data_IF_189429602621
#
_entry.id   IF_189429602621
#
_cell.length_a   1.000
_cell.length_b   1.000
_cell.length_c   1.000
_cell.angle_alpha   90.00
_cell.angle_beta   90.00
_cell.angle_gamma   90.00
#
_symmetry.space_group_name_H-M   'P 1'
#
loop_
_entity.id
_entity.type
_entity.pdbx_description
1 polymer ?
#
# COMPACT_ATOMS: atom_id res chain seq x y z
N UNK A 1 -6.86 -20.63 10.71
CA UNK A 1 -7.05 -19.39 10.90
C UNK A 1 -6.46 -17.75 9.80
N UNK A 2 -8.09 -17.43 9.65
CA UNK A 2 -7.77 -16.46 8.18
C UNK A 2 -6.61 -15.60 7.89
N UNK A 3 -5.65 -15.55 7.69
CA UNK A 3 -4.56 -15.10 7.50
C UNK A 3 -4.74 -13.65 7.18
N UNK A 4 -4.17 -12.93 8.18
CA UNK A 4 -3.99 -11.49 9.06
C UNK A 4 -4.13 -10.64 7.88
N UNK A 5 -4.92 -9.85 7.54
CA UNK A 5 -4.91 -8.71 6.48
C UNK A 5 -3.48 -7.66 6.53
N UNK A 6 -2.91 -8.43 5.56
CA UNK A 6 -1.56 -7.51 5.23
C UNK A 6 -1.65 -6.38 4.83
N UNK A 7 -0.68 -4.99 5.98
CA UNK A 7 -0.92 -4.04 5.23
C UNK A 7 0.17 -4.30 4.76
N UNK A 8 0.12 -3.37 3.23
CA UNK A 8 1.02 -3.36 1.98
C UNK A 8 1.34 -1.38 1.76
N UNK A 9 2.54 -1.39 1.52
CA UNK A 9 2.62 0.41 1.02
C UNK A 9 3.09 0.58 -0.26
N UNK A 10 2.48 1.07 -1.22
CA UNK A 10 2.69 1.07 -2.80
C UNK A 10 3.28 2.60 -2.55
N UNK A 11 4.44 2.55 -3.13
CA UNK A 11 5.36 4.32 -3.13
C UNK A 11 5.88 3.96 -4.97
N UNK A 12 4.75 4.93 -5.56
CA UNK A 12 5.01 4.80 -7.03
C UNK A 12 4.87 6.51 -7.72
N UNK A 13 5.53 7.14 -8.69
CA UNK A 13 5.00 8.56 -9.33
C UNK A 13 4.18 8.51 -10.17
N UNK A 14 3.78 7.02 -10.70
CA UNK A 14 2.71 7.10 -11.53
C UNK A 14 1.49 7.06 -10.96
N UNK A 15 0.38 7.36 -10.93
CA UNK A 15 -1.05 7.30 -10.74
C UNK A 15 -2.01 6.21 -11.43
N UNK A 16 -1.24 6.16 -12.82
CA UNK A 16 -1.84 4.65 -13.19
C UNK A 16 -1.92 3.15 -12.48
N UNK A 17 -0.45 3.11 -12.03
CA UNK A 17 0.32 1.84 -11.60
C UNK A 17 -0.36 1.99 -10.38
N UNK A 18 -0.39 3.08 -9.65
CA UNK A 18 -0.95 3.30 -7.86
C UNK A 18 -1.69 2.32 -8.07
N UNK A 19 -3.12 3.32 -8.56
CA UNK A 19 -4.66 2.70 -8.80
C UNK A 19 -4.72 0.91 -9.24
N UNK A 20 -4.28 1.02 -10.02
CA UNK A 20 -4.12 -0.54 -10.78
C UNK A 20 -3.80 -1.54 -9.53
N UNK A 21 -2.65 -1.40 -8.89
CA UNK A 21 -2.10 -2.11 -7.76
C UNK A 21 -3.02 -1.74 -6.61
N UNK A 22 -3.56 -0.59 -6.32
CA UNK A 22 -4.68 -0.60 -5.16
C UNK A 22 -6.20 -1.55 -5.55
N UNK A 23 -6.65 -1.37 -6.95
CA UNK A 23 -7.72 -2.67 -7.22
C UNK A 23 -7.15 -3.92 -7.11
N UNK A 24 -5.99 -4.16 -7.81
CA UNK A 24 -5.26 -5.95 -7.39
C UNK A 24 -5.31 -5.97 -5.87
N UNK A 25 -4.64 -5.35 -5.03
CA UNK A 25 -4.67 -5.83 -3.39
C UNK A 25 -6.01 -5.85 -2.85
N UNK A 26 -6.14 -5.09 -2.95
CA UNK A 26 -7.85 -4.78 -2.62
C UNK A 26 -9.07 -6.05 -2.51
N UNK A 27 -9.25 -6.03 -3.78
CA UNK A 27 -9.69 -7.51 -4.04
C UNK A 27 -9.26 -8.76 -3.20
N UNK A 28 -8.02 -8.85 -3.16
CA UNK A 28 -7.36 -10.11 -1.94
C UNK A 28 -7.56 -9.76 -0.78
N UNK A 29 -8.27 -8.46 -0.46
CA UNK A 29 -8.20 -8.31 1.12
C UNK A 29 -7.22 -7.61 2.00
N UNK A 30 -5.62 -7.08 0.88
CA UNK A 30 -5.00 -6.08 1.27
C UNK A 30 -5.71 -5.37 2.02
N UNK A 31 -4.85 -4.43 2.98
CA UNK A 31 -5.13 -2.95 3.68
C UNK A 31 -3.76 -2.23 2.73
N UNK A 32 -4.15 -1.03 1.39
CA UNK A 32 -3.22 -0.80 1.41
C UNK A 32 -2.85 0.28 0.88
N UNK A 33 -2.15 1.23 1.68
CA UNK A 33 -1.41 2.38 1.51
C UNK A 33 -0.87 2.60 -0.12
N UNK A 34 -0.77 4.06 -0.38
CA UNK A 34 -0.30 4.60 -1.58
C UNK A 34 0.19 5.75 -1.61
N UNK A 35 1.73 6.19 -1.50
CA UNK A 35 2.24 7.38 -1.28
C UNK A 35 2.62 7.39 -3.34
N UNK A 36 3.00 9.07 -3.34
CA UNK A 36 3.43 8.88 -4.84
C UNK A 36 4.64 9.73 -4.40
N UNK A 37 5.62 9.75 -3.55
CA UNK A 37 6.59 10.16 -3.44
C UNK A 37 7.05 9.51 -2.24
N UNK A 38 8.72 9.55 -1.94
CA UNK A 38 9.48 8.95 -1.23
C UNK A 38 9.18 9.01 0.25
N UNK A 39 9.07 10.75 0.41
CA UNK A 39 9.03 11.28 1.31
C UNK A 39 7.43 11.17 2.23
N UNK A 40 6.55 11.22 1.40
CA UNK A 40 5.03 10.61 1.88
C UNK A 40 4.96 8.91 2.15
N UNK A 41 5.72 7.97 1.24
CA UNK A 41 5.90 6.61 1.82
C UNK A 41 6.65 6.95 3.07
N UNK A 42 7.39 7.46 3.34
CA UNK A 42 8.41 6.68 4.67
C UNK A 42 7.45 7.32 5.96
N UNK A 43 6.28 8.64 5.39
CA UNK A 43 5.65 8.82 6.59
C UNK A 43 4.65 7.74 6.71
N UNK A 44 3.99 7.39 5.88
CA UNK A 44 2.68 6.50 5.59
C UNK A 44 3.76 5.26 6.19
N UNK A 45 4.88 4.68 5.83
CA UNK A 45 5.09 3.28 6.79
C UNK A 45 5.73 3.66 8.19
N UNK A 46 5.61 4.96 8.75
CA UNK A 46 6.08 4.67 9.97
C UNK A 46 4.64 5.33 10.88
N UNK A 47 3.23 5.68 9.83
CA UNK A 47 1.93 5.83 10.38
C UNK A 47 1.57 4.33 10.57
N UNK A 48 1.47 3.26 9.95
CA UNK A 48 0.35 2.15 9.21
C UNK A 48 1.58 1.10 9.57
N UNK A 49 2.76 0.92 9.72
CA UNK A 49 3.33 -0.05 9.99
C UNK A 49 3.42 -1.10 9.17
N UNK A 50 3.68 -1.09 7.46
CA UNK A 50 3.23 -2.36 6.63
C UNK A 50 4.43 -3.12 6.73
N UNK A 51 3.49 -4.47 6.34
CA UNK A 51 4.06 -5.66 6.80
C UNK A 51 5.38 -6.34 4.99
N UNK A 52 4.92 -5.36 4.11
CA UNK A 52 5.66 -5.89 2.86
C UNK A 52 5.54 -3.91 2.10
#
# INVERSE_FOLDING_TARGET
>A
MPERDSRILVIDDEESIRRALRSILSVRKYEVSLASTASEGINAAIETNPEL
#
